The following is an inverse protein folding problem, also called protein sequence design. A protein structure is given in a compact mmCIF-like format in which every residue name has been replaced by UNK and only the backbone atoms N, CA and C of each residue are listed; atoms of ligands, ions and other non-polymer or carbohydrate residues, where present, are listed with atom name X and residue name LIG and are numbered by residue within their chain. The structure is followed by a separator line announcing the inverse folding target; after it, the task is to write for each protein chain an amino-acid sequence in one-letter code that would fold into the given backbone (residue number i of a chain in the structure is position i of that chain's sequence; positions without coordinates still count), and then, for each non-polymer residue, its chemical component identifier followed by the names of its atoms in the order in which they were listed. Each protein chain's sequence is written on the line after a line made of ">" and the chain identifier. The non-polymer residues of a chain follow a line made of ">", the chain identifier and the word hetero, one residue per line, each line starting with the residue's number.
data_IF_273919277120
#
_entry.id   IF_273919277120
#
_cell.length_a   1.000
_cell.length_b   1.000
_cell.length_c   1.000
_cell.angle_alpha   90.00
_cell.angle_beta   90.00
_cell.angle_gamma   90.00
#
_symmetry.space_group_name_H-M   'P 1'
#
loop_
_entity.id
_entity.type
_entity.pdbx_description
1 polymer ?
#
# COMPACT_ATOMS: atom_id res chain seq x y z
N UNK A 1 61.39 -23.53 -15.98
CA UNK A 1 60.35 -22.84 -15.82
C UNK A 1 59.12 -22.33 -16.46
N UNK A 2 57.99 -23.25 -16.18
CA UNK A 2 56.65 -23.31 -16.56
C UNK A 2 55.54 -23.18 -15.63
N UNK A 3 55.42 -21.59 -16.26
CA UNK A 3 54.37 -21.09 -15.64
C UNK A 3 53.25 -20.25 -16.57
N UNK A 4 52.86 -20.20 -18.08
CA UNK A 4 51.91 -18.99 -18.66
C UNK A 4 50.55 -19.96 -18.54
N UNK A 5 50.66 -20.93 -18.23
CA UNK A 5 49.71 -21.97 -18.34
C UNK A 5 48.21 -21.49 -17.49
N UNK A 6 48.51 -21.16 -16.40
CA UNK A 6 47.83 -21.37 -15.49
C UNK A 6 47.40 -19.64 -15.44
N UNK A 7 47.82 -18.37 -15.71
CA UNK A 7 47.65 -17.47 -15.82
C UNK A 7 46.28 -16.59 -16.98
N UNK A 8 46.55 -17.88 -18.21
CA UNK A 8 45.26 -17.86 -19.22
C UNK A 8 43.71 -18.64 -18.69
N UNK A 9 43.99 -19.41 -17.90
CA UNK A 9 42.75 -20.14 -17.40
C UNK A 9 42.01 -19.12 -16.60
N UNK A 10 43.02 -18.31 -15.89
CA UNK A 10 42.01 -17.65 -14.72
C UNK A 10 41.58 -16.14 -15.19
N UNK A 11 42.22 -16.14 -16.81
CA UNK A 11 41.29 -14.56 -17.39
C UNK A 11 40.30 -15.08 -18.28
N UNK A 12 40.17 -16.34 -18.48
CA UNK A 12 38.88 -17.17 -18.90
C UNK A 12 37.64 -17.02 -18.37
N UNK A 13 38.12 -17.34 -16.53
CA UNK A 13 37.23 -17.67 -15.41
C UNK A 13 36.76 -16.45 -15.07
N UNK A 14 37.63 -14.87 -15.26
CA UNK A 14 36.88 -14.27 -14.78
C UNK A 14 35.69 -13.09 -15.43
N UNK A 15 36.22 -13.58 -16.95
CA UNK A 15 35.19 -13.68 -18.36
C UNK A 15 33.75 -13.49 -18.29
N UNK A 16 33.74 -14.54 -17.90
CA UNK A 16 32.15 -15.45 -17.80
C UNK A 16 31.70 -14.61 -16.85
N UNK A 17 31.87 -14.16 -15.42
CA UNK A 17 30.93 -13.68 -14.55
C UNK A 17 30.09 -12.20 -14.43
N UNK A 18 30.28 -11.37 -15.99
CA UNK A 18 29.58 -10.23 -15.91
C UNK A 18 28.50 -10.03 -16.89
N UNK A 19 27.82 -11.23 -17.29
CA UNK A 19 26.36 -11.30 -18.00
C UNK A 19 25.15 -11.16 -17.57
N UNK A 20 24.95 -11.09 -15.96
CA UNK A 20 23.21 -10.90 -15.65
C UNK A 20 23.20 -9.41 -14.95
N UNK A 21 23.28 -8.13 -15.78
CA UNK A 21 22.75 -7.12 -15.22
C UNK A 21 21.12 -7.53 -16.20
N UNK A 22 20.40 -7.85 -15.19
CA UNK A 22 19.00 -8.11 -15.00
C UNK A 22 18.32 -6.92 -15.05
N UNK A 23 18.15 -6.18 -16.45
CA UNK A 23 17.52 -4.34 -16.36
C UNK A 23 16.02 -5.06 -15.97
N UNK A 24 16.11 -4.66 -14.42
CA UNK A 24 14.36 -4.38 -14.47
C UNK A 24 13.38 -3.45 -14.99
N UNK A 25 12.88 -4.13 -15.67
CA UNK A 25 12.29 -3.18 -17.17
C UNK A 25 10.85 -2.14 -15.48
N UNK A 26 11.02 -1.30 -15.64
CA UNK A 26 9.69 -0.60 -14.96
C UNK A 26 8.81 -0.72 -15.71
N UNK A 27 7.57 -1.73 -14.91
CA UNK A 27 6.36 -1.73 -15.41
C UNK A 27 5.60 -0.56 -15.78
N UNK A 28 4.65 -0.26 -17.20
CA UNK A 28 4.15 1.10 -17.16
C UNK A 28 2.87 1.08 -16.06
N UNK A 29 2.90 1.92 -15.03
CA UNK A 29 1.80 2.44 -14.43
C UNK A 29 0.43 2.26 -14.39
N UNK A 30 -0.53 1.27 -14.22
CA UNK A 30 -2.10 0.42 -14.28
C UNK A 30 -2.67 1.88 -14.39
N UNK A 31 -3.41 2.24 -15.46
CA UNK A 31 -4.38 3.71 -14.96
C UNK A 31 -5.27 3.19 -13.88
N UNK A 32 -5.01 4.58 -13.55
CA UNK A 32 -6.13 4.27 -12.12
C UNK A 32 -7.71 4.37 -12.60
N UNK A 33 -8.55 3.64 -12.05
CA UNK A 33 -9.75 3.60 -11.85
C UNK A 33 -10.74 4.44 -11.29
N UNK A 34 -11.89 5.15 -12.03
CA UNK A 34 -12.84 5.98 -11.48
C UNK A 34 -13.26 5.62 -10.26
N UNK A 35 -13.26 6.55 -9.25
CA UNK A 35 -13.80 6.36 -7.94
C UNK A 35 -13.59 6.93 -6.82
N UNK A 36 -14.41 6.79 -5.38
CA UNK A 36 -13.83 7.62 -4.65
C UNK A 36 -14.03 7.34 -3.28
N UNK A 37 -13.91 7.78 -2.33
CA UNK A 37 -14.18 6.95 -0.92
C UNK A 37 -14.74 8.64 0.08
N UNK A 38 -15.78 7.70 0.91
CA UNK A 38 -16.27 8.61 1.98
C UNK A 38 -16.06 8.37 3.46
N UNK A 39 -15.76 8.72 4.34
CA UNK A 39 -15.47 8.71 5.73
C UNK A 39 -16.56 9.14 6.74
N UNK A 40 -17.15 8.46 7.14
CA UNK A 40 -17.93 8.33 8.42
C UNK A 40 -17.86 8.49 9.98
N UNK A 41 -17.48 9.44 10.53
CA UNK A 41 -16.99 9.35 11.69
C UNK A 41 -17.85 10.20 13.12
N UNK A 42 -18.01 9.07 13.87
CA UNK A 42 -18.43 10.28 15.49
C UNK A 42 -17.21 10.86 15.59
N UNK A 43 -17.27 11.87 16.18
CA UNK A 43 -16.26 13.57 16.41
C UNK A 43 -16.21 13.40 17.79
N UNK A 44 -17.76 13.64 18.60
CA UNK A 44 -17.94 13.65 19.81
C UNK A 44 -17.51 12.29 20.46
N UNK A 45 -17.82 11.00 20.24
CA UNK A 45 -17.41 9.51 20.70
C UNK A 45 -16.16 8.95 20.36
N UNK A 46 -15.75 9.37 19.21
CA UNK A 46 -14.49 9.01 18.79
C UNK A 46 -14.06 7.32 18.43
N UNK A 47 -15.43 6.84 18.51
CA UNK A 47 -15.41 5.27 19.24
C UNK A 47 -15.59 4.77 17.49
N UNK A 48 -15.64 4.88 16.60
CA UNK A 48 -15.31 4.24 14.93
C UNK A 48 -15.37 5.21 14.04
N UNK A 49 -15.14 4.93 12.77
CA UNK A 49 -14.92 5.34 11.69
C UNK A 49 -15.52 4.05 10.45
N UNK A 50 -16.81 4.57 10.07
CA UNK A 50 -16.85 3.87 8.89
C UNK A 50 -16.31 4.47 7.47
N UNK A 51 -15.50 3.45 6.89
CA UNK A 51 -14.96 3.58 5.45
C UNK A 51 -16.29 3.55 4.29
N UNK A 52 -16.61 4.25 3.04
CA UNK A 52 -16.82 3.58 1.64
C UNK A 52 -16.34 4.21 0.76
N UNK A 53 -16.41 3.01 -0.33
CA UNK A 53 -15.32 3.32 -1.62
C UNK A 53 -16.54 2.69 -2.45
N UNK A 54 -16.72 4.16 -3.49
CA UNK A 54 -17.76 3.92 -4.86
C UNK A 54 -16.75 3.41 -5.96
N UNK A 55 -17.22 2.96 -7.07
CA UNK A 55 -16.82 3.30 -8.04
C UNK A 55 -17.01 4.87 -9.08
N UNK A 56 -16.66 4.66 -10.42
CA UNK A 56 -17.17 6.14 -11.40
C UNK A 56 -18.93 6.01 -11.33
N UNK A 57 -19.75 5.03 -11.17
CA UNK A 57 -21.21 5.02 -11.40
C UNK A 57 -21.87 5.20 -9.95
N UNK A 58 -21.19 5.17 -9.25
CA UNK A 58 -21.55 5.77 -7.75
C UNK A 58 -22.16 4.60 -6.96
N UNK A 59 -21.64 3.48 -7.33
CA UNK A 59 -22.32 2.60 -6.66
C UNK A 59 -21.15 1.91 -5.79
N UNK A 60 -21.73 1.38 -4.68
CA UNK A 60 -20.92 1.12 -3.55
C UNK A 60 -20.01 -0.06 -3.57
N UNK A 61 -18.73 -0.24 -3.92
CA UNK A 61 -17.96 -1.34 -4.24
C UNK A 61 -17.35 -2.16 -2.81
N UNK A 62 -17.33 -1.22 -1.47
CA UNK A 62 -16.69 -1.57 -0.05
C UNK A 62 -17.38 -0.61 0.97
N UNK A 63 -17.75 -1.56 1.89
CA UNK A 63 -18.02 -0.90 3.19
C UNK A 63 -17.22 -1.49 4.54
N UNK A 64 -16.58 -0.81 5.00
CA UNK A 64 -15.98 -1.03 6.40
C UNK A 64 -15.93 -0.35 7.69
N UNK A 65 -16.89 -1.12 8.97
CA UNK A 65 -16.58 -0.25 10.29
C UNK A 65 -15.63 -0.44 10.30
N UNK A 66 -14.54 0.61 11.09
CA UNK A 66 -13.10 0.42 12.25
C UNK A 66 -13.40 0.72 13.65
N UNK A 67 -13.93 -0.04 14.09
CA UNK A 67 -14.07 -0.06 15.52
C UNK A 67 -13.07 0.66 16.20
N UNK A 68 -13.12 1.31 17.35
CA UNK A 68 -11.89 2.29 18.25
C UNK A 68 -11.24 3.24 17.19
N UNK A 69 -11.22 3.70 15.77
CA UNK A 69 -10.36 3.82 14.90
C UNK A 69 -11.26 5.62 14.94
N UNK A 70 -10.62 6.54 14.85
CA UNK A 70 -11.33 7.66 14.44
C UNK A 70 -10.37 8.36 13.31
N UNK A 71 -11.13 8.43 12.11
CA UNK A 71 -9.95 9.17 11.08
C UNK A 71 -10.25 10.66 10.96
N UNK A 72 -9.77 11.51 11.32
CA UNK A 72 -10.07 13.28 10.98
C UNK A 72 -9.06 13.34 9.69
N UNK A 73 -8.78 13.79 8.97
CA UNK A 73 -8.49 14.07 7.70
C UNK A 73 -8.65 15.67 7.36
N UNK A 74 -9.52 16.22 8.18
CA UNK A 74 -9.69 18.13 7.84
C UNK A 74 -8.26 18.81 8.29
N UNK A 75 -7.13 17.90 9.01
CA UNK A 75 -5.89 18.54 9.44
C UNK A 75 -5.12 18.16 8.36
N UNK A 76 -4.57 18.90 7.63
CA UNK A 76 -3.15 18.92 6.77
C UNK A 76 -2.35 18.51 7.76
N UNK A 77 -2.25 17.54 8.22
CA UNK A 77 -0.89 16.87 8.72
C UNK A 77 -0.14 16.04 7.83
N UNK A 78 0.90 15.65 7.53
CA UNK A 78 1.70 14.29 7.54
C UNK A 78 0.82 12.73 7.66
N UNK A 79 -0.06 12.71 8.55
CA UNK A 79 -0.41 11.78 8.77
C UNK A 79 -2.06 11.66 8.06
N UNK A 80 -2.78 12.77 7.69
CA UNK A 80 -3.62 12.41 7.34
C UNK A 80 -3.38 12.26 5.45
N UNK A 81 -2.35 12.87 5.30
CA UNK A 81 -1.61 12.95 3.55
C UNK A 81 -1.31 11.14 3.09
N UNK A 82 -0.61 10.91 4.64
CA UNK A 82 -0.28 8.96 4.35
C UNK A 82 -2.05 7.89 4.31
N UNK A 83 -2.71 8.46 5.17
CA UNK A 83 -3.75 8.17 5.66
C UNK A 83 -4.64 7.46 3.97
N UNK A 84 -4.55 9.06 3.61
CA UNK A 84 -5.19 9.59 2.12
C UNK A 84 -4.66 8.88 1.04
N UNK A 85 -3.11 8.32 0.76
CA UNK A 85 -2.59 7.91 0.16
C UNK A 85 -3.01 6.32 0.25
N UNK A 86 -3.25 5.91 1.77
CA UNK A 86 -3.53 4.41 1.81
C UNK A 86 -4.99 3.98 1.34
N UNK A 87 -5.49 4.84 1.62
CA UNK A 87 -7.19 5.03 1.24
C UNK A 87 -7.34 4.87 -0.54
N UNK A 88 -6.82 5.54 -0.83
CA UNK A 88 -6.41 5.52 -2.58
C UNK A 88 -6.27 4.46 -3.14
N UNK A 89 -4.43 3.71 -2.33
CA UNK A 89 -4.11 2.52 -2.67
C UNK A 89 -5.57 1.03 -2.19
N UNK A 90 -6.61 1.30 -1.65
CA UNK A 90 -7.32 0.82 -0.98
C UNK A 90 -8.07 0.73 -1.59
N UNK A 91 -8.97 1.61 -2.07
CA UNK A 91 -9.73 2.15 -3.23
C UNK A 91 -9.38 1.40 -4.64
N UNK A 92 -8.37 1.88 -5.07
CA UNK A 92 -7.96 0.85 -6.47
C UNK A 92 -7.64 -0.47 -6.25
N UNK A 93 -7.52 -0.75 -5.26
CA UNK A 93 -7.54 -2.51 -4.87
C UNK A 93 -8.91 -3.35 -5.10
N UNK A 94 -9.99 -2.50 -4.61
CA UNK A 94 -11.03 -3.22 -4.69
C UNK A 94 -11.62 -2.56 -5.73
N UNK A 95 -11.51 -1.99 -6.66
CA UNK A 95 -11.87 -1.39 -7.92
C UNK A 95 -11.74 -2.52 -8.81
N UNK A 96 -10.34 -2.92 -8.62
CA UNK A 96 -9.63 -4.04 -9.62
C UNK A 96 -10.26 -5.28 -9.24
N UNK A 97 -10.58 -5.37 -7.91
CA UNK A 97 -10.73 -6.89 -7.84
C UNK A 97 -12.18 -6.93 -6.88
N UNK A 98 -13.22 -6.83 -7.58
CA UNK A 98 -14.41 -6.98 -6.94
C UNK A 98 -15.11 -8.01 -6.08
N UNK A 99 -14.45 -9.41 -6.90
CA UNK A 99 -14.89 -10.69 -5.86
C UNK A 99 -14.71 -10.92 -4.43
N UNK A 100 -15.53 -11.72 -4.11
CA UNK A 100 -15.64 -11.25 -2.20
C UNK A 100 -14.51 -12.47 -1.52
N UNK A 101 -14.01 -13.33 -2.49
CA UNK A 101 -13.04 -14.30 -2.08
C UNK A 101 -12.07 -14.22 -1.67
N UNK A 102 -11.21 -12.75 -1.92
CA UNK A 102 -9.75 -12.94 -1.07
C UNK A 102 -9.53 -12.39 0.28
N UNK A 103 -9.48 -12.81 1.21
CA UNK A 103 -9.17 -12.95 2.47
C UNK A 103 -8.21 -11.71 2.39
N UNK A 104 -8.40 -10.65 1.96
CA UNK A 104 -7.33 -9.24 1.89
C UNK A 104 -7.49 -8.68 3.53
N UNK A 105 -6.06 -8.51 4.11
CA UNK A 105 -6.17 -7.72 5.13
C UNK A 105 -7.09 -6.70 5.39
N UNK A 106 -8.06 -6.59 6.45
CA UNK A 106 -9.34 -5.62 6.43
C UNK A 106 -8.15 -4.30 6.39
N UNK A 107 -8.96 -3.35 6.01
CA UNK A 107 -8.54 -2.11 5.79
C UNK A 107 -7.90 -1.08 7.26
N UNK A 108 -8.61 -1.89 8.68
CA UNK A 108 -8.81 -2.20 9.55
C UNK A 108 -7.28 -2.57 10.38
N UNK A 109 -6.89 -3.67 9.69
CA UNK A 109 -5.33 -4.32 10.16
C UNK A 109 -3.77 -3.22 9.31
N UNK A 110 -4.62 -2.87 7.90
CA UNK A 110 -3.58 -1.51 7.59
C UNK A 110 -3.89 -0.74 8.11
N UNK A 111 -4.16 -0.22 8.43
CA UNK A 111 -4.49 1.19 9.22
C UNK A 111 -4.14 1.45 10.99
N UNK A 112 -4.39 0.20 11.22
CA UNK A 112 -3.79 -0.10 13.17
C UNK A 112 -2.37 -0.68 12.95
N UNK A 113 -1.49 -1.43 11.81
CA UNK A 113 -0.45 -1.45 11.53
C UNK A 113 0.60 -0.18 11.69
N UNK A 114 0.12 1.37 11.84
CA UNK A 114 0.50 2.46 11.71
C UNK A 114 0.65 2.97 13.45
N UNK A 115 1.53 2.09 14.28
CA UNK A 115 1.28 2.25 15.39
C UNK A 115 1.95 4.16 15.71
N UNK A 116 1.65 5.00 14.89
CA UNK A 116 1.26 6.02 15.40
C UNK A 116 -0.07 6.67 15.14
N UNK A 117 -0.81 6.06 14.60
CA UNK A 117 -2.30 6.10 14.58
C UNK A 117 -2.97 5.62 15.99
N UNK A 118 -2.22 5.05 16.21
CA UNK A 118 -2.57 4.21 18.15
C UNK A 118 -2.36 5.31 19.15
N UNK A 119 -0.90 6.52 18.72
CA UNK A 119 -0.56 7.19 19.88
C UNK A 119 -1.64 8.46 19.97
N UNK A 120 -2.49 8.63 19.04
CA UNK A 120 -3.70 9.25 19.58
C UNK A 120 -4.34 8.69 21.00
N UNK A 121 -4.25 7.48 21.18
CA UNK A 121 -4.40 6.66 22.28
C UNK A 121 -4.07 6.61 23.53
N UNK A 122 -2.69 6.59 23.97
CA UNK A 122 -1.23 6.63 25.04
C UNK A 122 -1.70 8.57 25.61
N UNK A 123 -2.44 9.30 24.94
CA UNK A 123 -2.38 10.34 25.90
C UNK A 123 -4.49 10.67 26.22
N UNK A 124 -4.48 9.72 26.69
CA UNK A 124 -5.47 9.88 28.06
C UNK A 124 -5.21 9.39 29.23
#
# INVERSE_FOLDING_TARGET
>A
MKAPALFRLFLVLSLSLITTLATARKQPARPALPGYWNLETNLTTRAYTIVRFYNGQDELVYEERLDNLCLDLGKNTGLCRRTTRRLNVALQQKLRTPAPTTPMPTLAAQLSQDRRVQRVYATR
#
